data_IF_589866178175
#
_entry.id   IF_589866178175
#
_cell.length_a   1.000
_cell.length_b   1.000
_cell.length_c   1.000
_cell.angle_alpha   90.00
_cell.angle_beta   90.00
_cell.angle_gamma   90.00
#
_symmetry.space_group_name_H-M   'P 1'
#
loop_
_entity.id
_entity.type
_entity.pdbx_description
1 polymer ?
#
# COMPACT_ATOMS: atom_id res chain seq x y z
N UNK A 1 -14.30 -8.93 4.35
CA UNK A 1 -13.91 -7.66 2.77
C UNK A 1 -13.60 -6.29 3.27
N UNK A 2 -12.38 -6.19 3.10
CA UNK A 2 -11.68 -4.82 3.20
C UNK A 2 -12.11 -3.93 2.16
N UNK A 3 -12.80 -2.70 2.39
CA UNK A 3 -12.66 -2.23 1.18
C UNK A 3 -12.41 -0.46 0.75
N UNK A 4 -11.54 -0.44 1.88
CA UNK A 4 -10.58 0.73 1.80
C UNK A 4 -9.26 0.31 2.58
N UNK A 5 -7.88 0.63 2.65
CA UNK A 5 -6.65 0.49 3.15
C UNK A 5 -6.37 1.37 3.22
N UNK A 6 -5.93 2.28 4.57
CA UNK A 6 -5.54 3.61 4.64
C UNK A 6 -3.99 3.12 5.80
N UNK A 7 -2.59 3.68 5.31
CA UNK A 7 -1.47 3.72 6.23
C UNK A 7 -0.56 4.22 5.67
N UNK A 8 0.57 3.63 6.32
CA UNK A 8 2.20 4.14 5.76
C UNK A 8 2.79 3.28 4.88
N UNK A 9 3.03 3.44 3.81
CA UNK A 9 3.37 2.59 2.64
C UNK A 9 4.84 1.89 3.35
N UNK A 10 5.05 1.24 3.63
CA UNK A 10 6.48 0.05 4.22
C UNK A 10 7.40 -0.29 3.21
N UNK A 11 7.00 -0.56 2.08
CA UNK A 11 7.56 -1.52 1.35
C UNK A 11 6.64 -1.66 0.06
N UNK A 12 7.21 -1.57 -1.16
CA UNK A 12 6.82 -0.86 -2.54
C UNK A 12 7.46 -1.41 -3.74
N UNK A 13 6.90 -2.83 -4.17
CA UNK A 13 7.05 -3.46 -5.10
C UNK A 13 6.29 -3.54 -6.28
N UNK A 14 6.77 -4.05 -7.44
CA UNK A 14 5.53 -4.05 -8.85
C UNK A 14 4.40 -4.98 -8.97
N UNK A 15 4.51 -5.81 -8.00
CA UNK A 15 3.20 -6.78 -7.87
C UNK A 15 3.18 -6.67 -6.47
N UNK A 16 3.23 -5.98 -5.66
CA UNK A 16 2.65 -5.95 -4.05
C UNK A 16 3.40 -4.85 -3.03
N UNK A 17 2.43 -4.37 -2.28
CA UNK A 17 3.16 -3.02 -1.50
C UNK A 17 2.61 -3.63 -0.02
N UNK A 18 3.36 -3.36 0.71
CA UNK A 18 3.09 -3.50 2.15
C UNK A 18 2.59 -1.72 2.96
N UNK A 19 1.64 -2.11 3.48
CA UNK A 19 1.19 -0.75 4.17
C UNK A 19 1.36 -1.36 5.38
N UNK A 20 1.87 -0.44 6.39
CA UNK A 20 1.57 -0.41 7.67
C UNK A 20 0.49 0.40 8.76
N UNK A 21 -0.47 -0.53 8.99
CA UNK A 21 -1.64 0.29 9.88
C UNK A 21 -1.59 0.13 11.39
N UNK A 22 -0.82 0.49 11.70
CA UNK A 22 -1.09 0.96 13.64
C UNK A 22 -0.10 -0.35 13.95
N UNK A 23 1.23 -0.67 13.18
CA UNK A 23 1.97 -1.91 13.58
C UNK A 23 1.61 -2.50 13.13
N UNK A 24 0.52 -3.25 12.30
CA UNK A 24 -0.08 -4.31 11.42
C UNK A 24 0.38 -4.10 9.85
N UNK A 25 1.27 -4.82 9.10
CA UNK A 25 1.84 -5.01 8.13
C UNK A 25 0.66 -5.47 6.93
N UNK A 26 0.03 -5.28 6.11
CA UNK A 26 -0.87 -5.73 5.22
C UNK A 26 -0.22 -5.75 4.39
N UNK A 27 0.09 -6.55 3.48
CA UNK A 27 0.53 -6.95 1.79
C UNK A 27 -1.06 -6.61 1.03
N UNK A 28 -0.33 -6.08 -0.01
CA UNK A 28 -2.04 -5.59 -1.02
C UNK A 28 -1.29 -5.78 -2.19
N UNK A 29 -2.16 -6.90 -3.31
CA UNK A 29 -1.32 -7.02 -4.47
C UNK A 29 -1.72 -5.78 -5.26
N UNK A 30 -1.28 -5.03 -6.28
CA UNK A 30 -1.63 -3.96 -6.36
C UNK A 30 -1.52 -4.20 -7.91
N UNK A 31 -2.18 -3.33 -9.11
CA UNK A 31 -1.49 -3.74 -10.65
C UNK A 31 -0.61 -2.90 -10.74
N UNK A 32 0.05 -2.69 -11.82
CA UNK A 32 0.95 -1.99 -12.22
C UNK A 32 0.92 -0.35 -12.40
N UNK A 33 0.00 -0.35 -13.06
CA UNK A 33 -0.69 0.67 -12.94
C UNK A 33 -0.96 1.63 -11.55
N UNK A 34 -1.61 1.28 -10.67
CA UNK A 34 -1.93 1.85 -9.13
C UNK A 34 -0.39 2.12 -8.61
N UNK A 35 0.05 0.91 -9.06
CA UNK A 35 1.96 0.83 -8.43
C UNK A 35 3.08 1.84 -8.74
N UNK A 36 2.84 2.47 -9.98
CA UNK A 36 3.22 3.95 -10.06
C UNK A 36 2.66 4.80 -10.26
N UNK A 37 1.07 5.04 -9.58
CA UNK A 37 0.52 6.44 -8.83
C UNK A 37 0.53 6.21 -7.40
N UNK A 38 1.44 5.38 -6.95
CA UNK A 38 1.41 4.94 -5.47
C UNK A 38 2.81 5.99 -4.98
N UNK A 39 2.98 6.53 -3.76
CA UNK A 39 3.56 7.98 -3.19
C UNK A 39 5.15 6.32 -2.89
N UNK A 40 6.23 7.33 -2.73
CA UNK A 40 7.28 6.99 -2.21
C UNK A 40 7.20 6.33 -0.96
N UNK A 41 8.27 4.76 -0.37
CA UNK A 41 8.14 4.22 0.68
C UNK A 41 8.39 5.27 2.11
N UNK A 42 7.49 5.70 2.90
CA UNK A 42 7.69 5.92 4.49
C UNK A 42 6.54 6.82 4.49
N UNK A 43 5.23 7.30 3.32
CA UNK A 43 4.28 8.24 2.93
C UNK A 43 3.00 7.62 2.93
N UNK A 44 2.56 8.52 3.58
CA UNK A 44 1.08 7.82 3.78
C UNK A 44 0.65 7.62 2.50
N UNK A 45 -0.83 5.95 2.16
CA UNK A 45 -1.18 6.10 1.21
C UNK A 45 -2.41 5.50 1.90
N UNK A 46 -3.54 6.02 0.23
CA UNK A 46 -4.84 4.87 0.32
C UNK A 46 -5.12 4.64 -0.71
N UNK A 47 -5.69 2.98 -0.21
CA UNK A 47 -6.16 1.93 -1.56
C UNK A 47 -7.52 2.17 -1.30
N UNK A 48 -7.93 2.16 -2.61
CA UNK A 48 -9.23 1.70 -2.36
C UNK A 48 -10.15 0.68 -3.57
#
# INVERSE_FOLDING_TARGET
MIAHLRGKLTQKDPARVIVDVNGVGYEVFVPLTTFTSLPDQGSDVSID
#
